data_IF_387904354943
#
_entry.id   IF_387904354943
#
_cell.length_a   1.000
_cell.length_b   1.000
_cell.length_c   1.000
_cell.angle_alpha   90.00
_cell.angle_beta   90.00
_cell.angle_gamma   90.00
#
_symmetry.space_group_name_H-M   'P 1'
#
loop_
_entity.id
_entity.type
_entity.pdbx_description
1 polymer ?
#
# COMPACT_ATOMS: atom_id res chain seq x y z
N UNK A 1 1.97 -30.88 14.90
CA UNK A 1 0.42 -30.26 14.70
C UNK A 1 0.95 -28.91 14.18
N UNK A 2 0.53 -29.01 12.25
CA UNK A 2 1.29 -27.90 11.56
C UNK A 2 0.45 -26.55 11.82
N UNK A 3 1.06 -25.31 12.00
CA UNK A 3 0.73 -23.96 12.49
C UNK A 3 -0.22 -23.98 10.92
N UNK A 4 -1.17 -23.52 11.61
CA UNK A 4 -2.56 -22.94 10.40
C UNK A 4 -2.05 -21.49 9.68
N UNK A 5 -1.49 -20.87 10.69
CA UNK A 5 -0.21 -19.64 10.14
C UNK A 5 0.75 -19.99 9.52
N UNK A 6 1.49 -21.15 8.97
CA UNK A 6 2.50 -21.79 8.20
C UNK A 6 2.00 -22.14 6.76
N UNK A 7 0.79 -22.53 6.93
CA UNK A 7 -0.25 -23.15 5.39
C UNK A 7 -0.08 -21.85 4.89
N UNK A 8 0.31 -21.94 3.47
CA UNK A 8 0.18 -21.47 2.51
C UNK A 8 -1.12 -21.52 1.70
N UNK A 9 -1.96 -21.05 1.21
CA UNK A 9 -3.09 -20.73 0.66
C UNK A 9 -2.76 -21.12 -1.07
N UNK A 10 -3.04 -22.59 -1.19
CA UNK A 10 -2.87 -23.11 -2.75
C UNK A 10 -3.57 -22.22 -3.59
N UNK A 11 -2.62 -21.68 -4.71
CA UNK A 11 -2.85 -20.88 -6.07
C UNK A 11 -4.37 -20.87 -6.46
N UNK A 12 -5.18 -21.88 -6.64
CA UNK A 12 -6.26 -22.00 -7.02
C UNK A 12 -7.35 -21.27 -6.75
N UNK A 13 -7.05 -21.93 -4.57
CA UNK A 13 -7.79 -20.72 -4.23
C UNK A 13 -8.06 -19.46 -4.11
N UNK A 14 -6.66 -19.11 -4.37
CA UNK A 14 -5.96 -17.48 -4.28
C UNK A 14 -6.58 -16.62 -5.29
N UNK A 15 -6.49 -17.37 -6.80
CA UNK A 15 -7.27 -17.24 -7.94
C UNK A 15 -8.57 -16.62 -7.90
N UNK A 16 -9.58 -17.99 -7.44
CA UNK A 16 -10.39 -18.04 -7.34
C UNK A 16 -11.02 -16.54 -5.81
N UNK A 17 -10.20 -16.18 -5.50
CA UNK A 17 -10.81 -15.12 -4.23
C UNK A 17 -10.55 -14.05 -4.82
N UNK A 18 -9.94 -13.94 -6.35
CA UNK A 18 -9.92 -12.51 -7.12
C UNK A 18 -11.36 -12.42 -7.71
N UNK A 19 -11.69 -13.69 -8.01
CA UNK A 19 -12.79 -13.75 -9.25
C UNK A 19 -14.26 -13.10 -8.24
N UNK A 20 -14.13 -13.74 -7.10
CA UNK A 20 -15.01 -13.09 -5.83
C UNK A 20 -15.38 -11.82 -5.97
N UNK A 21 -13.86 -11.54 -5.40
CA UNK A 21 -13.91 -9.87 -5.07
C UNK A 21 -14.03 -8.85 -6.78
N UNK A 22 -14.23 -9.74 -7.64
CA UNK A 22 -14.22 -8.83 -8.60
C UNK A 22 -16.32 -8.69 -8.69
N UNK A 23 -16.73 -9.98 -8.70
CA UNK A 23 -17.90 -10.03 -8.71
C UNK A 23 -18.96 -9.23 -7.60
N UNK A 24 -17.98 -9.25 -6.62
CA UNK A 24 -18.60 -8.16 -5.28
C UNK A 24 -18.28 -7.11 -6.18
N UNK A 25 -17.43 -6.46 -6.18
CA UNK A 25 -17.33 -4.66 -6.60
C UNK A 25 -18.50 -4.45 -7.80
N UNK A 26 -18.57 -5.07 -8.77
CA UNK A 26 -19.65 -5.01 -10.14
C UNK A 26 -21.00 -5.73 -9.17
N UNK A 27 -21.51 -6.12 -8.00
CA UNK A 27 -22.80 -6.87 -7.52
C UNK A 27 -23.78 -5.73 -7.97
N UNK A 28 -23.97 -4.45 -7.92
CA UNK A 28 -25.14 -4.09 -8.00
C UNK A 28 -24.86 -2.69 -9.50
N UNK A 29 -23.96 -3.46 -10.23
CA UNK A 29 -23.82 -2.83 -11.32
C UNK A 29 -22.85 -1.45 -11.47
N UNK A 30 -22.89 -0.74 -9.97
CA UNK A 30 -22.09 0.37 -10.32
C UNK A 30 -20.91 0.43 -9.40
N UNK A 31 -19.85 0.71 -10.19
CA UNK A 31 -18.38 0.48 -9.82
C UNK A 31 -18.12 2.23 -9.17
N UNK A 32 -17.84 2.46 -7.84
CA UNK A 32 -17.19 3.23 -7.71
C UNK A 32 -15.78 3.67 -7.30
N UNK A 33 -15.09 5.19 -7.74
CA UNK A 33 -14.01 5.06 -7.59
C UNK A 33 -13.10 4.61 -6.62
N UNK A 34 -13.86 4.41 -5.20
CA UNK A 34 -13.18 3.93 -4.03
C UNK A 34 -13.22 2.30 -4.50
N UNK A 35 -14.38 1.72 -4.62
CA UNK A 35 -13.92 0.24 -5.38
C UNK A 35 -12.88 -0.17 -6.12
N UNK A 36 -12.87 0.80 -7.41
CA UNK A 36 -11.93 0.66 -8.04
C UNK A 36 -10.46 0.81 -7.71
N UNK A 37 -10.19 1.81 -6.88
CA UNK A 37 -8.98 1.95 -6.05
C UNK A 37 -8.52 0.78 -5.24
N UNK A 38 -9.59 0.14 -5.06
CA UNK A 38 -9.39 -0.89 -3.61
C UNK A 38 -9.26 -2.78 -4.06
N UNK A 39 -9.92 -2.41 -5.29
CA UNK A 39 -9.86 -3.55 -6.21
C UNK A 39 -8.21 -3.81 -6.86
N UNK A 40 -8.07 -2.45 -7.28
CA UNK A 40 -6.74 -2.61 -7.89
C UNK A 40 -5.49 -2.72 -6.91
N UNK A 41 -5.51 -2.50 -6.06
CA UNK A 41 -4.45 -2.28 -4.43
C UNK A 41 -4.79 -4.24 -4.49
N UNK A 42 -6.07 -4.61 -3.93
CA UNK A 42 -5.99 -6.25 -3.91
C UNK A 42 -5.45 -6.96 -4.78
N UNK A 43 -5.46 -6.83 -5.82
CA UNK A 43 -5.36 -7.03 -6.87
C UNK A 43 -3.77 -7.36 -7.32
N UNK A 44 -3.03 -6.12 -7.21
CA UNK A 44 -1.40 -6.26 -6.95
C UNK A 44 -0.98 -7.46 -6.11
N UNK A 45 -1.90 -7.05 -4.78
CA UNK A 45 -1.32 -7.94 -3.70
C UNK A 45 -1.79 -9.76 -4.17
N UNK A 46 -2.53 -9.84 -4.39
CA UNK A 46 -2.70 -11.06 -4.80
C UNK A 46 -2.53 -11.77 -5.90
N UNK A 47 -2.12 -10.91 -6.39
CA UNK A 47 -0.86 -11.25 -7.98
C UNK A 47 0.65 -11.60 -7.17
N UNK A 48 0.66 -10.71 -6.53
CA UNK A 48 2.26 -10.84 -6.06
C UNK A 48 2.14 -12.19 -5.00
N UNK A 49 1.35 -12.09 -4.15
CA UNK A 49 0.92 -13.47 -3.70
C UNK A 49 1.09 -14.84 -4.54
N UNK A 50 0.48 -15.21 -5.72
CA UNK A 50 0.46 -16.18 -6.44
C UNK A 50 1.78 -16.07 -7.08
N UNK A 51 2.47 -15.01 -8.05
CA UNK A 51 3.65 -15.01 -8.44
C UNK A 51 4.81 -14.00 -7.75
N UNK A 52 5.39 -15.29 -6.83
CA UNK A 52 6.63 -14.67 -6.26
C UNK A 52 7.51 -14.35 -6.87
N UNK A 53 7.77 -14.73 -7.92
CA UNK A 53 9.05 -14.33 -9.19
C UNK A 53 8.36 -13.14 -10.19
N UNK A 54 7.42 -12.82 -9.74
CA UNK A 54 6.78 -11.78 -10.52
C UNK A 54 8.07 -10.50 -10.02
N UNK A 55 8.91 -10.76 -10.79
CA UNK A 55 10.01 -9.33 -9.98
C UNK A 55 9.77 -8.03 -11.25
N UNK A 56 9.75 -6.83 -10.82
CA UNK A 56 9.22 -5.56 -11.44
C UNK A 56 7.28 -5.73 -12.11
N UNK A 57 6.67 -5.52 -10.35
CA UNK A 57 5.48 -4.55 -10.59
C UNK A 57 5.66 -3.19 -9.69
N UNK A 58 5.36 -2.28 -10.83
CA UNK A 58 5.71 -0.55 -10.20
C UNK A 58 4.78 -0.73 -9.08
N UNK A 59 5.21 -0.52 -7.76
CA UNK A 59 4.58 0.17 -6.75
C UNK A 59 5.30 1.43 -6.39
N UNK A 60 4.07 1.85 -5.42
CA UNK A 60 3.96 3.28 -5.51
C UNK A 60 4.37 3.55 -4.04
N UNK A 61 5.42 3.72 -3.74
CA UNK A 61 6.03 4.33 -1.99
C UNK A 61 6.02 5.51 -2.00
N UNK A 62 5.30 5.58 -0.40
CA UNK A 62 4.61 6.85 0.10
C UNK A 62 5.67 7.44 1.12
N UNK A 63 6.41 8.54 0.95
CA UNK A 63 7.51 9.23 1.27
C UNK A 63 6.67 10.60 2.30
N UNK A 64 6.80 10.18 3.72
CA UNK A 64 6.64 11.46 4.50
C UNK A 64 7.95 12.57 4.31
N UNK A 65 8.58 13.33 4.18
CA UNK A 65 8.97 14.95 4.11
C UNK A 65 9.15 15.90 5.55
N UNK A 66 9.82 15.15 6.41
CA UNK A 66 9.77 16.53 7.63
C UNK A 66 10.20 17.28 7.42
N UNK A 67 9.81 18.95 7.73
CA UNK A 67 10.19 20.05 7.41
C UNK A 67 10.77 20.58 8.63
N UNK A 68 10.79 19.83 10.20
CA UNK A 68 11.30 20.22 11.47
C UNK A 68 11.20 19.23 12.40
N UNK A 69 12.25 19.54 13.16
CA UNK A 69 12.52 18.01 14.77
C UNK A 69 11.53 18.19 15.22
N UNK A 70 10.39 18.62 15.44
CA UNK A 70 9.21 18.52 15.54
C UNK A 70 8.08 17.60 15.49
N UNK A 71 8.03 17.46 13.93
CA UNK A 71 7.78 16.80 13.06
C UNK A 71 8.27 15.98 13.00
N UNK A 72 9.73 15.36 12.95
CA UNK A 72 10.08 14.12 13.04
C UNK A 72 9.80 13.27 14.37
N UNK A 73 9.75 14.36 15.53
CA UNK A 73 9.32 13.37 16.87
C UNK A 73 7.64 12.76 16.68
N UNK A 74 7.20 13.97 16.01
CA UNK A 74 5.35 13.72 15.86
C UNK A 74 5.20 12.47 14.57
N UNK A 75 5.92 12.26 14.11
CA UNK A 75 6.11 10.53 12.61
C UNK A 75 6.59 10.01 13.78
N UNK A 76 7.56 9.70 14.48
CA UNK A 76 7.85 8.50 15.63
C UNK A 76 6.67 8.15 16.44
N UNK A 77 6.57 8.54 16.95
CA UNK A 77 5.23 8.33 17.80
C UNK A 77 3.79 8.15 17.01
N UNK A 78 3.52 8.67 15.95
CA UNK A 78 2.71 8.19 14.82
C UNK A 78 2.83 6.75 14.32
N UNK A 79 3.82 6.51 13.87
CA UNK A 79 4.83 5.63 13.09
C UNK A 79 5.61 4.45 14.09
N UNK A 80 4.95 4.34 14.87
CA UNK A 80 6.27 2.93 15.95
C UNK A 80 6.85 2.50 15.18
N UNK A 81 8.48 2.58 15.36
CA UNK A 81 9.60 1.91 14.49
C UNK A 81 10.06 2.52 13.30
N UNK A 82 8.87 3.83 12.62
CA UNK A 82 9.43 4.29 11.51
C UNK A 82 10.84 4.95 11.35
N UNK A 83 11.59 4.26 9.92
CA UNK A 83 13.25 4.54 10.13
C UNK A 83 13.54 5.74 9.28
N UNK A 84 14.15 6.87 9.40
CA UNK A 84 14.46 7.80 8.39
C UNK A 84 15.92 7.39 7.49
N UNK A 85 14.97 7.51 5.88
CA UNK A 85 16.23 7.25 5.35
C UNK A 85 16.55 8.37 4.19
N UNK A 86 17.80 8.64 3.85
CA UNK A 86 18.37 9.71 3.10
C UNK A 86 17.73 9.54 1.34
N UNK A 87 16.93 10.16 0.98
CA UNK A 87 16.75 10.19 -0.65
C UNK A 87 17.49 11.29 -0.86
N UNK A 88 17.50 11.57 -2.60
CA UNK A 88 17.66 12.75 -3.27
C UNK A 88 16.65 13.80 -3.43
N UNK A 89 17.25 15.03 -2.25
CA UNK A 89 16.60 16.19 -1.67
C UNK A 89 15.89 15.79 0.19
N UNK A 90 16.86 14.99 0.46
CA UNK A 90 16.35 15.14 2.24
C UNK A 90 16.67 14.07 2.50
N UNK A 91 16.15 14.04 3.95
CA UNK A 91 15.38 12.84 5.21
C UNK A 91 13.80 12.48 4.99
N UNK A 92 13.78 11.38 4.56
CA UNK A 92 12.66 10.96 4.39
C UNK A 92 12.04 9.77 5.47
N UNK A 93 11.01 9.60 5.57
CA UNK A 93 10.38 8.10 6.68
C UNK A 93 9.07 7.58 5.39
N UNK A 94 9.72 6.32 4.75
CA UNK A 94 9.11 5.91 3.90
C UNK A 94 8.09 4.41 5.05
N UNK A 95 6.66 5.34 4.27
CA UNK A 95 5.56 4.34 5.07
C UNK A 95 5.02 3.11 5.02
N UNK A 96 4.63 3.17 3.60
CA UNK A 96 4.47 2.19 2.85
C UNK A 96 4.47 2.06 1.27
N UNK A 97 4.37 0.65 0.76
CA UNK A 97 4.18 0.49 -0.81
C UNK A 97 2.84 -0.08 -1.43
N UNK A 98 2.00 0.50 -2.31
CA UNK A 98 1.44 0.29 -2.84
C UNK A 98 1.30 -0.02 -3.92
N UNK A 99 0.32 -1.44 -4.54
CA UNK A 99 0.35 -1.39 -6.35
C UNK A 99 -0.51 -0.68 -6.87
N UNK A 100 -2.00 0.41 -6.10
CA UNK A 100 -2.01 1.67 -7.05
C UNK A 100 -1.73 2.75 -6.40
N UNK A 101 -1.84 3.68 -7.71
CA UNK A 101 -1.21 5.29 -8.00
C UNK A 101 -2.46 6.06 -6.95
N UNK A 102 -3.35 5.46 -7.11
CA UNK A 102 -4.61 6.90 -6.55
C UNK A 102 -4.71 6.12 -5.00
N UNK A 103 -4.74 5.01 -4.93
CA UNK A 103 -4.49 4.03 -3.79
C UNK A 103 -3.05 5.24 -2.45
N UNK A 104 -1.92 5.47 -3.08
CA UNK A 104 -0.85 6.19 -2.37
C UNK A 104 -1.50 7.17 -2.53
N UNK A 105 -1.91 7.68 -3.66
CA UNK A 105 -2.22 9.25 -3.00
C UNK A 105 -3.08 9.56 -2.16
N UNK A 106 -4.11 8.58 -1.90
CA UNK A 106 -5.60 8.93 -1.00
C UNK A 106 -4.52 8.49 1.12
N UNK A 107 -3.48 7.55 0.58
CA UNK A 107 -2.57 7.60 1.47
C UNK A 107 -1.85 8.64 1.93
N UNK A 108 -1.05 9.44 0.86
CA UNK A 108 -0.81 10.53 0.95
C UNK A 108 -2.07 11.91 1.63
N UNK A 109 -2.80 11.48 0.91
CA UNK A 109 -3.73 12.55 1.72
C UNK A 109 -3.90 12.16 3.56
N UNK A 110 -4.23 11.54 3.91
CA UNK A 110 -4.14 11.61 5.22
C UNK A 110 -3.63 11.75 5.96
N UNK A 111 -2.16 11.90 5.73
CA UNK A 111 -1.04 12.47 6.19
C UNK A 111 -0.65 14.27 6.21
N UNK A 112 -0.91 14.42 4.86
CA UNK A 112 -1.29 15.93 4.88
C UNK A 112 -2.32 16.37 5.76
N UNK A 113 -3.56 15.51 5.48
CA UNK A 113 -4.49 16.19 6.81
C UNK A 113 -3.55 16.14 8.26
N UNK A 114 -3.16 15.62 8.27
CA UNK A 114 -2.38 15.61 9.81
C UNK A 114 -1.26 16.79 9.88
N UNK A 115 -1.32 17.76 8.68
CA UNK A 115 0.30 19.00 7.94
C UNK A 115 1.43 18.54 7.60
N UNK A 116 1.74 17.12 7.35
CA UNK A 116 3.43 16.21 7.53
C UNK A 116 3.14 16.54 5.87
N UNK A 117 4.35 17.31 5.41
CA UNK A 117 4.53 17.30 3.88
C UNK A 117 5.28 15.54 3.60
N UNK A 118 4.11 15.18 2.69
CA UNK A 118 3.94 13.43 2.30
C UNK A 118 3.43 13.84 0.45
N UNK A 119 4.47 12.71 -0.17
CA UNK A 119 4.12 12.52 -1.53
C UNK A 119 4.64 10.70 -1.95
N UNK A 120 3.84 10.37 -2.92
CA UNK A 120 4.30 8.84 -3.62
C UNK A 120 5.41 8.89 -4.42
N UNK A 121 6.27 8.32 -5.05
CA UNK A 121 7.56 7.82 -6.05
C UNK A 121 7.11 6.37 -6.68
N UNK A 122 7.19 6.22 -8.12
CA UNK A 122 7.65 5.08 -8.48
C UNK A 122 8.50 3.96 -7.85
N UNK A 123 8.32 3.03 -7.81
CA UNK A 123 9.58 2.34 -7.03
C UNK A 123 9.95 1.19 -7.68
#
# INVERSE_FOLDING_TARGET
>A
MVDYLEIRPPRDQTEQLMDVLQVFVRADAKVTKEEEMGLEELTGLIEQYVDEDATERTMFEVLIVPQNDEQVSAIADLIPGAQMTTLRGGSVFPVGRFFSANYAEVVCEKYIALGLFTTHVAA
#
